data_IF_892870158572
#
_entry.id   IF_892870158572
#
_cell.length_a   1.000
_cell.length_b   1.000
_cell.length_c   1.000
_cell.angle_alpha   90.00
_cell.angle_beta   90.00
_cell.angle_gamma   90.00
#
_symmetry.space_group_name_H-M   'P 1'
#
loop_
_entity.id
_entity.type
_entity.pdbx_description
1 polymer ?
#
# COMPACT_ATOMS: atom_id res chain seq x y z
N UNK A 1 0.29 -10.74 8.03
CA UNK A 1 -0.51 -12.39 8.53
C UNK A 1 -1.77 -12.63 8.13
N UNK A 2 -2.23 -11.99 7.40
CA UNK A 2 -3.68 -12.09 6.90
C UNK A 2 -3.67 -13.40 5.62
N UNK A 3 -2.52 -13.14 5.04
CA UNK A 3 -2.39 -14.35 3.61
C UNK A 3 -2.50 -16.10 4.30
N UNK A 4 -2.42 -16.12 5.11
CA UNK A 4 -2.97 -17.33 5.40
C UNK A 4 -4.03 -17.48 6.74
N UNK A 5 -4.59 -18.83 7.46
CA UNK A 5 -5.57 -19.37 8.18
C UNK A 5 -4.50 -19.25 9.72
N UNK A 6 -4.32 -18.19 10.61
CA UNK A 6 -3.34 -17.79 11.61
C UNK A 6 -3.98 -18.13 12.43
N UNK A 7 -5.04 -19.01 12.54
CA UNK A 7 -5.22 -19.98 14.11
C UNK A 7 -5.13 -21.26 13.50
N UNK A 8 -4.77 -21.66 12.26
CA UNK A 8 -4.48 -22.96 12.26
C UNK A 8 -2.47 -22.94 11.75
N UNK A 9 -2.11 -21.60 11.53
CA UNK A 9 -1.01 -21.57 12.12
C UNK A 9 -0.31 -21.56 13.47
N UNK A 10 -0.79 -20.93 14.37
CA UNK A 10 -0.11 -20.52 15.22
C UNK A 10 -1.03 -22.09 16.22
N UNK A 11 -2.00 -22.66 15.89
CA UNK A 11 -2.53 -23.81 16.74
C UNK A 11 -2.71 -23.90 18.12
N UNK A 12 -2.37 -24.36 19.03
CA UNK A 12 -2.40 -24.42 20.41
C UNK A 12 -1.75 -22.98 20.96
N UNK A 13 -0.38 -22.83 20.03
CA UNK A 13 0.13 -21.34 20.46
C UNK A 13 -0.69 -20.08 20.67
N UNK A 14 -1.69 -20.41 19.93
CA UNK A 14 -2.61 -19.17 20.26
C UNK A 14 -3.01 -18.41 21.79
N UNK A 15 -3.00 -19.61 22.64
CA UNK A 15 -3.37 -19.30 23.78
C UNK A 15 -2.23 -18.49 24.74
N UNK A 16 -0.72 -19.56 24.41
CA UNK A 16 0.11 -18.75 25.09
C UNK A 16 1.08 -17.29 24.49
N UNK A 17 0.17 -16.84 23.43
CA UNK A 17 1.22 -15.83 22.93
C UNK A 17 0.33 -14.75 24.16
N UNK A 18 -0.58 -14.80 24.31
CA UNK A 18 -1.27 -13.79 25.69
C UNK A 18 -0.11 -13.64 26.78
N UNK A 19 -0.39 -12.05 27.37
CA UNK A 19 0.81 -12.07 28.20
C UNK A 19 0.46 -12.36 29.07
N UNK A 20 -0.43 -12.69 29.87
CA UNK A 20 -0.85 -13.47 30.90
C UNK A 20 -0.46 -15.01 31.36
N UNK A 21 -0.33 -15.96 30.30
CA UNK A 21 0.04 -17.16 29.73
C UNK A 21 1.34 -16.74 29.06
N UNK A 22 2.25 -16.20 28.95
CA UNK A 22 3.74 -16.01 28.83
C UNK A 22 4.55 -17.04 29.49
N UNK A 23 5.50 -18.28 29.29
CA UNK A 23 5.94 -18.93 30.25
C UNK A 23 5.12 -20.02 30.76
N UNK A 24 3.99 -20.16 30.51
CA UNK A 24 3.12 -21.59 30.71
C UNK A 24 3.54 -22.68 29.31
N UNK A 25 3.84 -23.60 30.06
CA UNK A 25 3.97 -24.59 28.97
C UNK A 25 2.35 -24.99 28.72
N UNK A 26 3.08 -25.84 27.31
CA UNK A 26 1.98 -26.55 26.83
C UNK A 26 2.33 -27.84 25.66
N UNK A 27 1.77 -28.53 25.69
CA UNK A 27 2.02 -29.70 24.87
C UNK A 27 2.16 -29.77 23.91
N UNK A 28 2.73 -29.68 22.60
CA UNK A 28 2.63 -29.51 21.37
C UNK A 28 2.05 -30.89 20.65
N UNK A 29 0.84 -30.60 19.82
CA UNK A 29 -0.16 -31.85 19.63
C UNK A 29 0.54 -33.08 18.54
N UNK A 30 1.50 -32.33 17.63
CA UNK A 30 2.16 -33.08 16.84
C UNK A 30 3.31 -33.73 17.21
N UNK A 31 4.45 -32.65 18.61
CA UNK A 31 5.51 -33.60 18.44
C UNK A 31 5.65 -34.37 20.16
N UNK A 32 4.93 -33.80 20.82
CA UNK A 32 4.36 -34.09 22.21
C UNK A 32 5.32 -33.23 23.27
N UNK A 33 6.06 -32.62 22.42
CA UNK A 33 6.96 -32.06 22.99
C UNK A 33 6.57 -30.60 24.09
N UNK A 34 6.67 -30.57 25.13
CA UNK A 34 6.68 -29.32 26.26
C UNK A 34 7.31 -28.15 25.41
N UNK A 35 6.55 -27.04 24.95
CA UNK A 35 7.15 -25.39 25.13
C UNK A 35 6.03 -24.55 25.35
N UNK A 36 6.88 -23.26 25.39
CA UNK A 36 6.37 -22.50 26.33
C UNK A 36 6.84 -21.05 25.24
N UNK A 37 6.11 -20.20 25.63
CA UNK A 37 6.60 -18.50 24.94
C UNK A 37 7.16 -17.87 25.83
N UNK A 38 8.77 -17.48 26.19
CA UNK A 38 9.29 -16.41 27.17
C UNK A 38 8.70 -15.24 27.13
N UNK A 39 8.62 -14.58 28.41
CA UNK A 39 8.11 -13.08 28.30
C UNK A 39 8.64 -12.21 27.31
N UNK A 40 10.30 -12.40 27.45
CA UNK A 40 11.00 -11.20 26.23
C UNK A 40 10.37 -11.41 24.63
N UNK A 41 9.82 -12.42 24.61
CA UNK A 41 9.50 -12.25 22.78
C UNK A 41 8.45 -11.92 22.62
N UNK A 42 8.65 -10.75 21.39
CA UNK A 42 7.47 -10.13 20.87
C UNK A 42 7.73 -10.88 19.54
N UNK A 43 6.31 -10.42 19.36
CA UNK A 43 5.44 -11.07 17.84
C UNK A 43 4.76 -10.06 17.45
N UNK A 44 5.56 -9.50 16.31
CA UNK A 44 5.52 -8.02 15.18
C UNK A 44 4.73 -9.24 13.71
N UNK A 45 3.33 -8.85 13.64
CA UNK A 45 2.95 -9.13 12.49
C UNK A 45 2.55 -8.01 11.41
N UNK A 46 2.82 -8.32 10.20
CA UNK A 46 2.14 -7.23 9.08
C UNK A 46 1.06 -7.33 8.55
N UNK A 47 0.18 -6.98 8.11
CA UNK A 47 -1.36 -6.94 7.27
C UNK A 47 -1.50 -5.87 6.42
N UNK A 48 -1.89 -6.26 5.34
CA UNK A 48 -1.66 -5.46 3.65
C UNK A 48 -4.04 -5.34 4.07
N UNK A 49 -4.43 -4.30 4.75
CA UNK A 49 -5.92 -3.92 4.67
C UNK A 49 -6.72 -3.23 3.55
N UNK A 50 -5.99 -3.10 2.25
CA UNK A 50 -6.35 -3.20 0.83
C UNK A 50 -6.39 -4.24 0.33
N UNK A 51 -6.08 -5.19 0.81
CA UNK A 51 -6.60 -6.59 -0.06
C UNK A 51 -7.44 -7.49 0.39
N UNK A 52 -8.76 -7.10 -0.25
CA UNK A 52 -9.90 -7.82 0.07
C UNK A 52 -10.03 -9.77 -0.30
N UNK A 53 -8.65 -10.06 -1.16
CA UNK A 53 -8.99 -11.51 -1.15
C UNK A 53 -8.34 -12.40 0.48
N UNK A 54 -7.90 -11.50 0.97
CA UNK A 54 -7.59 -12.03 2.02
C UNK A 54 -8.15 -12.08 3.40
N UNK A 55 -8.23 -13.52 4.17
CA UNK A 55 -9.03 -13.67 5.28
C UNK A 55 -9.01 -12.58 6.17
N UNK A 56 -9.88 -12.30 6.73
CA UNK A 56 -9.96 -11.67 8.19
C UNK A 56 -9.50 -12.37 9.22
N UNK A 57 -8.91 -11.80 10.10
CA UNK A 57 -8.46 -11.84 10.95
C UNK A 57 -9.27 -12.13 12.30
N UNK A 58 -9.51 -13.16 12.39
CA UNK A 58 -10.67 -13.70 13.74
C UNK A 58 -10.50 -13.15 15.22
N UNK A 59 -11.55 -12.77 15.74
CA UNK A 59 -11.66 -11.98 17.07
C UNK A 59 -10.79 -12.73 18.10
N UNK A 60 -10.20 -14.10 18.09
CA UNK A 60 -9.58 -14.40 19.14
C UNK A 60 -8.33 -13.85 19.06
N UNK A 61 -7.61 -13.64 17.48
CA UNK A 61 -6.45 -13.17 17.24
C UNK A 61 -6.27 -11.23 17.52
N UNK A 62 -7.80 -10.95 17.18
CA UNK A 62 -7.49 -9.42 17.62
C UNK A 62 -7.54 -9.11 19.15
N UNK A 63 -7.72 -9.93 19.79
CA UNK A 63 -7.66 -9.38 21.51
C UNK A 63 -6.11 -9.44 22.07
N UNK A 64 -5.10 -10.30 20.58
CA UNK A 64 -4.29 -10.68 21.53
C UNK A 64 -2.48 -9.79 20.82
N UNK A 65 -3.21 -8.98 19.74
CA UNK A 65 -2.37 -8.41 19.03
C UNK A 65 -3.23 -7.07 18.91
N UNK A 66 -2.41 -5.80 19.58
CA UNK A 66 -2.36 -4.80 19.68
C UNK A 66 -2.07 -4.22 17.92
N UNK A 67 -3.13 -3.62 17.09
CA UNK A 67 -3.12 -2.95 16.22
C UNK A 67 -2.56 -1.62 16.18
N UNK A 68 -1.54 -1.35 15.41
CA UNK A 68 -0.95 0.20 14.89
C UNK A 68 -1.47 0.01 13.21
N UNK A 69 -1.97 0.91 12.86
CA UNK A 69 -2.13 1.58 11.84
C UNK A 69 -0.83 2.65 11.15
N UNK A 70 -0.18 1.63 10.15
CA UNK A 70 0.65 2.30 9.22
C UNK A 70 -0.03 3.32 7.76
N UNK A 71 -0.43 4.58 8.22
CA UNK A 71 -0.44 5.12 7.15
C UNK A 71 0.17 6.10 6.20
N UNK A 72 -0.08 6.42 4.90
CA UNK A 72 0.74 6.93 3.82
C UNK A 72 1.54 8.42 4.71
N UNK A 73 2.43 8.59 4.87
CA UNK A 73 2.90 10.13 5.76
C UNK A 73 3.17 10.58 4.33
N UNK A 74 2.89 11.96 3.57
CA UNK A 74 3.50 12.61 2.92
C UNK A 74 4.67 13.35 3.31
N UNK A 75 4.92 13.88 4.53
CA UNK A 75 5.84 14.70 5.14
C UNK A 75 7.35 14.22 5.23
N UNK A 76 7.33 13.01 4.97
CA UNK A 76 8.33 12.26 4.66
C UNK A 76 9.56 12.39 3.56
N UNK A 77 8.41 12.88 2.54
CA UNK A 77 8.73 13.50 0.94
C UNK A 77 9.28 14.88 0.49
N UNK A 78 9.43 15.49 2.55
CA UNK A 78 9.56 17.39 2.31
C UNK A 78 11.10 17.71 1.74
N UNK A 79 11.99 16.62 1.18
CA UNK A 79 13.24 16.68 1.20
C UNK A 79 13.66 16.15 -0.16
N UNK A 80 12.66 15.75 -0.84
CA UNK A 80 12.55 15.39 -2.32
C UNK A 80 12.21 16.40 -3.45
N UNK A 81 11.80 16.17 -4.46
CA UNK A 81 11.18 17.26 -5.69
C UNK A 81 10.28 17.99 -5.10
N UNK A 82 10.55 19.24 -5.37
CA UNK A 82 8.88 20.15 -4.96
C UNK A 82 7.99 20.02 -5.27
N UNK A 83 6.94 20.02 -4.60
CA UNK A 83 5.53 19.50 -4.90
C UNK A 83 5.28 18.25 -4.81
N UNK A 84 6.34 16.93 -4.40
CA UNK A 84 6.27 16.00 -4.43
C UNK A 84 5.14 15.46 -3.12
N UNK A 85 4.98 15.78 -1.85
CA UNK A 85 4.05 16.04 -0.76
C UNK A 85 2.98 15.84 -1.65
N UNK A 86 2.70 17.12 -1.71
CA UNK A 86 1.28 17.66 -2.29
C UNK A 86 0.77 16.48 -3.66
N UNK A 87 1.58 15.85 -4.20
CA UNK A 87 1.16 15.44 -5.56
C UNK A 87 0.53 13.86 -4.87
N UNK A 88 1.48 13.52 -4.27
CA UNK A 88 0.92 11.87 -3.55
C UNK A 88 -0.14 12.66 -2.39
N UNK A 89 -0.60 13.20 -1.70
CA UNK A 89 -2.05 14.23 -0.71
C UNK A 89 -2.76 14.02 -2.29
N UNK A 90 -2.88 14.66 -2.76
CA UNK A 90 -3.76 14.59 -3.81
C UNK A 90 -4.12 13.36 -4.62
N UNK A 91 -3.31 12.47 -5.18
CA UNK A 91 -4.03 10.92 -5.43
C UNK A 91 -4.08 10.10 -4.44
N UNK A 92 -3.96 10.75 -3.22
CA UNK A 92 -4.75 9.54 -1.89
C UNK A 92 -5.97 10.27 -1.51
N UNK A 93 -6.08 11.96 -2.01
CA UNK A 93 -7.56 12.70 -2.11
C UNK A 93 -8.56 11.81 -2.80
N UNK A 94 -8.53 11.50 -3.87
CA UNK A 94 -8.71 11.57 -4.90
C UNK A 94 -9.09 9.46 -4.83
N UNK A 95 -7.77 8.80 -4.15
CA UNK A 95 -8.32 6.99 -4.27
C UNK A 95 -9.64 7.29 -3.14
N UNK A 96 -9.37 7.91 -2.06
CA UNK A 96 -10.35 7.81 -0.90
C UNK A 96 -11.65 8.34 -1.43
N UNK A 97 -11.69 9.10 -2.24
CA UNK A 97 -12.73 9.52 -2.46
C UNK A 97 -13.96 8.18 -3.36
N UNK A 98 -13.08 7.82 -4.12
CA UNK A 98 -13.64 6.50 -5.17
C UNK A 98 -13.49 5.51 -4.19
N UNK A 99 -12.79 4.89 -3.92
CA UNK A 99 -12.65 3.80 -3.27
C UNK A 99 -12.58 3.33 -1.52
N UNK A 100 -11.41 3.21 -0.90
CA UNK A 100 -11.24 3.85 0.64
C UNK A 100 -10.00 4.26 0.85
N UNK A 101 -10.26 4.73 2.69
CA UNK A 101 -8.87 4.43 3.23
C UNK A 101 -7.71 3.68 2.76
N UNK A 102 -8.19 2.53 2.95
CA UNK A 102 -7.23 1.66 2.88
C UNK A 102 -6.11 1.35 1.27
N UNK A 103 -6.72 1.76 0.52
CA UNK A 103 -5.96 1.86 -1.09
C UNK A 103 -5.72 2.94 -1.34
N UNK A 104 -5.40 3.65 -0.02
CA UNK A 104 -4.07 4.51 -0.53
C UNK A 104 -2.63 4.35 -1.05
N UNK A 105 -2.05 5.18 -1.44
CA UNK A 105 -0.91 4.72 -2.40
C UNK A 105 0.21 5.37 -1.11
N UNK A 106 1.27 4.69 -0.72
CA UNK A 106 2.26 4.72 0.08
C UNK A 106 2.71 5.57 -0.32
N UNK A 107 3.60 6.51 0.48
CA UNK A 107 4.89 7.39 0.09
C UNK A 107 5.83 6.71 -0.14
N UNK A 108 6.52 5.10 -0.08
CA UNK A 108 7.42 4.77 -0.82
C UNK A 108 7.47 4.35 -2.07
N UNK A 109 6.42 4.49 -2.55
CA UNK A 109 6.50 4.52 -4.02
C UNK A 109 7.48 5.72 -4.88
N UNK A 110 7.63 6.90 -3.41
CA UNK A 110 8.35 7.74 -4.19
C UNK A 110 9.62 8.18 -3.43
N UNK A 111 9.71 7.22 -2.98
CA UNK A 111 11.34 6.83 -2.41
C UNK A 111 12.25 6.05 -3.05
N UNK A 112 13.75 6.28 -3.43
CA UNK A 112 14.64 5.33 -4.07
C UNK A 112 15.75 5.09 -3.00
N UNK A 113 16.08 4.01 -2.93
CA UNK A 113 17.54 4.14 -1.67
C UNK A 113 17.35 4.68 -0.22
N UNK A 114 15.62 4.50 0.07
CA UNK A 114 15.16 4.74 1.76
C UNK A 114 15.51 6.59 1.63
N UNK A 115 15.36 7.31 0.09
CA UNK A 115 14.78 8.89 0.25
C UNK A 115 14.27 8.95 -0.78
N UNK A 116 13.07 10.33 -0.50
CA UNK A 116 12.45 11.24 -1.53
C UNK A 116 12.74 11.21 -3.51
N UNK A 117 12.56 11.11 -3.99
CA UNK A 117 12.84 10.77 -5.26
C UNK A 117 13.29 12.54 -5.30
N UNK A 118 14.25 13.16 -6.17
CA UNK A 118 14.84 14.11 -6.51
C UNK A 118 14.64 14.92 -8.37
N UNK A 119 14.59 13.35 -8.63
CA UNK A 119 14.82 13.53 -10.25
C UNK A 119 13.68 13.41 -10.91
N UNK A 120 13.26 14.48 -11.60
CA UNK A 120 11.65 14.20 -12.75
C UNK A 120 11.58 12.40 -13.13
N UNK A 121 13.01 12.43 -13.52
CA UNK A 121 12.82 11.22 -14.69
C UNK A 121 12.61 10.15 -13.76
N UNK A 122 13.11 10.06 -12.82
CA UNK A 122 12.81 8.82 -11.58
C UNK A 122 11.20 9.19 -11.17
N UNK A 123 10.66 9.68 -11.48
CA UNK A 123 9.08 10.10 -11.11
C UNK A 123 8.39 9.56 -12.33
N UNK A 124 8.72 9.89 -12.92
CA UNK A 124 8.07 9.61 -14.45
C UNK A 124 8.34 8.25 -14.73
N UNK A 125 9.18 7.39 -14.31
CA UNK A 125 9.39 6.27 -14.30
C UNK A 125 8.50 5.07 -13.23
N UNK A 126 8.22 5.45 -11.63
CA UNK A 126 7.47 5.41 -11.22
C UNK A 126 5.91 5.09 -11.52
N UNK A 127 5.59 6.74 -12.02
CA UNK A 127 4.32 6.58 -12.64
C UNK A 127 3.76 5.64 -13.73
N UNK A 128 4.81 5.66 -14.41
CA UNK A 128 5.00 4.23 -15.55
C UNK A 128 4.73 3.00 -15.43
N UNK A 129 5.67 2.63 -14.29
CA UNK A 129 5.95 1.18 -14.03
C UNK A 129 5.05 1.00 -12.35
N UNK A 130 4.26 1.71 -11.75
CA UNK A 130 4.11 1.33 -10.36
C UNK A 130 2.48 2.56 -10.36
N UNK A 131 2.94 3.32 -10.45
CA UNK A 131 1.76 4.23 -10.09
C UNK A 131 0.09 3.92 -11.12
N UNK A 132 0.30 3.98 -12.30
CA UNK A 132 -0.51 3.94 -13.38
C UNK A 132 -0.98 2.41 -13.51
N UNK A 133 -0.25 1.18 -13.27
CA UNK A 133 -0.37 -0.13 -13.12
C UNK A 133 -1.51 -0.08 -12.06
N UNK A 134 -0.99 0.41 -10.94
CA UNK A 134 -1.48 -0.10 -9.69
C UNK A 134 -2.89 0.50 -9.37
N UNK A 135 -3.28 1.71 -10.32
CA UNK A 135 -4.51 2.28 -10.16
C UNK A 135 -5.23 1.70 -11.10
N UNK A 136 -4.92 1.03 -12.23
CA UNK A 136 -5.72 0.99 -13.49
C UNK A 136 -5.95 -0.88 -12.59
N UNK A 137 -5.57 -1.47 -12.03
CA UNK A 137 -6.06 -2.76 -11.14
C UNK A 137 -6.91 -1.58 -10.02
N UNK A 138 -6.87 -1.15 -9.41
CA UNK A 138 -7.91 -0.49 -8.37
C UNK A 138 -8.99 -0.42 -9.11
N UNK A 139 -9.18 0.37 -10.55
CA UNK A 139 -10.12 0.55 -11.00
C UNK A 139 -10.40 -0.13 -12.25
N UNK A 140 -10.11 -1.93 -12.27
CA UNK A 140 -10.57 -2.11 -13.27
C UNK A 140 -11.59 -2.59 -13.96
N UNK A 141 -12.48 -1.54 -13.52
CA UNK A 141 -13.96 -1.86 -13.91
C UNK A 141 -14.94 -0.53 -14.24
N UNK A 142 -14.00 0.55 -13.54
CA UNK A 142 -14.44 1.65 -14.56
C UNK A 142 -13.58 2.25 -14.65
N UNK A 143 -13.47 2.75 -15.99
CA UNK A 143 -12.66 3.23 -16.88
C UNK A 143 -13.08 4.80 -16.11
N UNK A 144 -14.17 5.38 -15.87
CA UNK A 144 -14.34 6.84 -15.47
C UNK A 144 -14.06 7.40 -14.23
N UNK A 145 -14.05 6.36 -13.50
CA UNK A 145 -13.39 6.69 -12.32
C UNK A 145 -11.72 6.66 -12.44
N UNK A 146 -10.86 5.46 -12.81
CA UNK A 146 -9.82 6.05 -13.27
C UNK A 146 -9.53 6.92 -14.28
N UNK A 147 -9.93 7.68 -14.85
CA UNK A 147 -10.09 9.05 -15.59
C UNK A 147 -10.05 9.92 -14.42
N UNK A 148 -11.25 10.33 -13.68
CA UNK A 148 -10.76 10.81 -12.81
C UNK A 148 -10.05 10.83 -11.68
N UNK A 149 -9.42 9.72 -11.68
CA UNK A 149 -8.51 9.66 -10.40
C UNK A 149 -6.79 10.30 -11.06
N UNK A 150 -6.71 9.63 -12.49
CA UNK A 150 -5.51 9.43 -13.01
C UNK A 150 -5.66 10.94 -13.47
N UNK A 151 -6.13 11.21 -14.18
CA UNK A 151 -6.13 12.12 -15.29
C UNK A 151 -6.31 11.91 -16.96
N UNK A 152 -6.89 11.96 -17.50
CA UNK A 152 -6.88 11.62 -19.11
C UNK A 152 -5.74 11.83 -19.93
N UNK A 153 -4.57 12.73 -19.27
CA UNK A 153 -3.23 13.00 -19.95
C UNK A 153 -2.06 11.85 -20.17
N UNK A 154 -2.68 10.92 -19.10
CA UNK A 154 -1.58 9.51 -18.72
C UNK A 154 -2.17 8.36 -19.73
N UNK A 155 -2.89 8.23 -19.57
CA UNK A 155 -3.24 6.74 -20.89
C UNK A 155 -4.26 7.35 -22.13
N UNK A 156 -4.10 6.56 -22.75
CA UNK A 156 -4.82 6.74 -24.16
C UNK A 156 -6.45 5.88 -24.23
N UNK A 157 -7.03 6.72 -23.90
CA UNK A 157 -8.71 6.86 -24.05
C UNK A 157 -9.41 6.13 -25.53
N UNK A 158 -9.08 6.39 -26.37
CA UNK A 158 -9.71 5.73 -27.34
C UNK A 158 -10.42 4.39 -27.62
N UNK A 159 -11.08 4.66 -28.33
CA UNK A 159 -11.64 3.09 -28.67
C UNK A 159 -10.97 1.73 -29.27
N UNK A 160 -10.29 1.08 -28.87
CA UNK A 160 -9.92 -0.30 -29.04
C UNK A 160 -8.52 -0.32 -28.66
N UNK A 161 -8.00 1.13 -27.97
CA UNK A 161 -7.13 0.77 -26.93
C UNK A 161 -7.06 0.37 -26.18
N UNK A 162 -6.01 -0.53 -25.39
CA UNK A 162 -6.29 -1.43 -24.50
C UNK A 162 -5.42 -0.50 -23.11
N UNK A 163 -6.19 1.05 -22.95
CA UNK A 163 -5.89 1.67 -22.15
C UNK A 163 -4.51 1.94 -21.96
N UNK A 164 -3.75 2.19 -23.21
CA UNK A 164 -1.86 2.03 -23.04
C UNK A 164 -1.52 3.31 -22.68
N UNK A 165 -0.69 3.40 -22.06
CA UNK A 165 0.07 4.73 -21.46
C UNK A 165 0.42 5.56 -22.37
N UNK A 166 0.61 6.73 -22.61
CA UNK A 166 1.01 7.47 -23.93
C UNK A 166 2.33 7.55 -23.50
N UNK A 167 2.84 7.71 -24.59
CA UNK A 167 4.63 7.80 -25.17
C UNK A 167 5.08 9.21 -24.33
N UNK A 168 3.94 10.32 -25.16
CA UNK A 168 4.88 11.66 -24.99
C UNK A 168 5.22 12.10 -23.86
N UNK A 169 4.51 12.19 -22.53
CA UNK A 169 5.28 12.74 -21.61
C UNK A 169 5.64 11.81 -20.71
N UNK A 170 6.20 9.79 -20.84
CA UNK A 170 7.00 9.52 -20.70
C UNK A 170 8.58 9.65 -20.67
N UNK A 171 8.57 10.03 -22.36
CA UNK A 171 10.02 10.48 -22.78
C UNK A 171 10.09 12.14 -22.32
N UNK A 172 8.83 12.69 -22.14
CA UNK A 172 9.48 14.19 -22.29
C UNK A 172 9.27 14.37 -20.55
N UNK A 173 10.27 15.45 -19.88
CA UNK A 173 9.62 16.03 -18.35
C UNK A 173 8.82 17.14 -18.56
N UNK A 174 8.79 18.14 -19.47
CA UNK A 174 8.11 18.98 -19.44
C UNK A 174 6.56 19.05 -19.98
N UNK A 175 6.52 17.50 -20.44
CA UNK A 175 4.72 17.12 -20.63
C UNK A 175 4.30 16.67 -19.70
N UNK A 176 5.83 16.24 -19.18
CA UNK A 176 4.74 14.69 -17.22
C UNK A 176 4.73 16.50 -16.71
N UNK A 177 5.43 17.20 -16.68
CA UNK A 177 5.02 18.34 -15.52
C UNK A 177 3.77 19.00 -15.89
N UNK A 178 3.52 18.98 -17.15
CA UNK A 178 2.00 19.65 -17.48
C UNK A 178 1.35 18.59 -17.12
N UNK A 179 0.85 17.55 -17.44
CA UNK A 179 0.32 16.42 -17.25
C UNK A 179 0.32 16.31 -15.73
N UNK A 180 0.81 16.43 -14.72
CA UNK A 180 0.67 16.62 -13.50
C UNK A 180 -0.19 17.89 -12.80
N UNK A 181 0.03 18.77 -13.47
CA UNK A 181 -0.51 19.78 -13.05
C UNK A 181 -1.75 19.99 -13.16
N UNK A 182 -2.06 19.40 -15.04
CA UNK A 182 -3.49 19.47 -15.33
C UNK A 182 -4.21 18.40 -14.39
N UNK A 183 -3.72 17.45 -13.96
CA UNK A 183 -4.16 16.02 -13.28
C UNK A 183 -4.62 16.21 -12.07
N UNK A 184 -3.78 16.84 -11.16
CA UNK A 184 -3.81 17.36 -9.83
C UNK A 184 -3.83 18.33 -9.02
N UNK A 185 -3.50 19.40 -9.79
CA UNK A 185 -3.08 20.82 -10.00
C UNK A 185 -1.89 21.53 -8.69
N UNK A 186 -0.70 20.06 -9.11
CA UNK A 186 0.25 20.55 -8.58
C UNK A 186 1.82 21.02 -9.53
N UNK A 187 2.49 21.79 -9.25
CA UNK A 187 3.64 22.00 -9.50
C UNK A 187 4.94 21.27 -8.82
N UNK A 188 5.10 20.67 -9.51
CA UNK A 188 6.54 19.73 -9.80
C UNK A 188 8.07 20.07 -10.18
#
# INVERSE_FOLDING_TARGET
INRGNISKIFGELITIIENDKRGTEVTLAYSGEQFNVPSNVYIIGTMNTADQSLTHIDAALKRRFSSIEVMPDSSILKKGMKGLPELLDKINEKVREKISRDNQIGHSYFMQDGKPITEIRDLQFVFATDIIPLLRDYFYDSDDDLKEVLGEQFIDWNEGSDRNVKEDWQNNPETFRTAIKEAYHVTI
#
